data_IF_059142424714
#
_entry.id   IF_059142424714
#
_cell.length_a   1.000
_cell.length_b   1.000
_cell.length_c   1.000
_cell.angle_alpha   90.00
_cell.angle_beta   90.00
_cell.angle_gamma   90.00
#
_symmetry.space_group_name_H-M   'P 1'
#
loop_
_entity.id
_entity.type
_entity.pdbx_description
1 polymer ?
#
# COMPACT_ATOMS: atom_id res chain seq x y z
N UNK A 1 -19.53 -17.09 -44.18
CA UNK A 1 -18.70 -16.39 -43.94
C UNK A 1 -18.29 -14.97 -42.87
N UNK A 2 -19.45 -13.56 -43.63
CA UNK A 2 -19.55 -12.69 -42.55
C UNK A 2 -20.00 -13.05 -41.13
N UNK A 3 -20.79 -13.98 -40.91
CA UNK A 3 -21.14 -14.07 -39.67
C UNK A 3 -20.16 -14.65 -38.78
N UNK A 4 -19.49 -15.68 -39.15
CA UNK A 4 -18.05 -16.25 -38.65
C UNK A 4 -17.48 -15.78 -38.34
N UNK A 5 -17.00 -14.61 -39.12
CA UNK A 5 -15.77 -13.42 -38.68
C UNK A 5 -16.00 -12.74 -37.99
N UNK A 6 -17.58 -12.49 -37.44
CA UNK A 6 -17.47 -11.46 -36.36
C UNK A 6 -17.33 -12.59 -35.38
N UNK A 7 -18.11 -13.55 -35.34
CA UNK A 7 -18.17 -14.67 -34.13
C UNK A 7 -16.84 -14.65 -33.99
N UNK A 8 -15.71 -15.13 -34.64
CA UNK A 8 -14.21 -15.01 -34.46
C UNK A 8 -13.80 -13.76 -34.03
N UNK A 9 -14.21 -12.51 -34.34
CA UNK A 9 -13.70 -11.38 -33.91
C UNK A 9 -13.87 -11.42 -32.66
N UNK A 10 -15.40 -11.85 -32.36
CA UNK A 10 -15.88 -10.95 -30.19
C UNK A 10 -15.22 -11.99 -29.74
N UNK A 11 -14.57 -13.65 -30.11
CA UNK A 11 -14.34 -14.60 -29.36
C UNK A 11 -12.61 -13.85 -29.00
N UNK A 12 -11.59 -13.47 -29.92
CA UNK A 12 -10.74 -13.24 -29.80
C UNK A 12 -10.84 -12.09 -28.72
N UNK A 13 -11.83 -10.64 -28.71
CA UNK A 13 -11.58 -10.09 -27.75
C UNK A 13 -11.94 -10.06 -26.98
N UNK A 14 -12.86 -11.30 -26.65
CA UNK A 14 -13.29 -11.73 -25.12
C UNK A 14 -12.15 -12.49 -24.42
N UNK A 15 -11.35 -13.56 -24.95
CA UNK A 15 -9.91 -13.56 -25.22
C UNK A 15 -8.77 -12.89 -24.75
N UNK A 16 -8.94 -11.42 -25.18
CA UNK A 16 -7.94 -10.23 -24.88
C UNK A 16 -8.07 -9.86 -23.89
N UNK A 17 -9.18 -9.58 -23.13
CA UNK A 17 -10.32 -8.73 -22.25
C UNK A 17 -9.60 -9.85 -21.21
N UNK A 18 -10.44 -11.05 -21.35
CA UNK A 18 -10.04 -12.12 -19.66
C UNK A 18 -8.49 -12.41 -19.60
N UNK A 19 -7.56 -12.03 -20.50
CA UNK A 19 -6.39 -12.05 -20.14
C UNK A 19 -5.81 -10.93 -19.60
N UNK A 20 -6.28 -9.52 -19.90
CA UNK A 20 -5.86 -8.42 -19.10
C UNK A 20 -6.79 -8.31 -17.99
N UNK A 21 -7.63 -8.97 -18.13
CA UNK A 21 -8.42 -8.68 -16.32
C UNK A 21 -7.51 -9.42 -15.36
N UNK A 22 -7.34 -10.89 -15.85
CA UNK A 22 -5.90 -11.25 -15.07
C UNK A 22 -4.92 -10.73 -14.83
N UNK A 23 -4.59 -10.21 -15.56
CA UNK A 23 -3.18 -9.39 -15.42
C UNK A 23 -3.05 -8.00 -15.04
N UNK A 24 -4.56 -7.63 -14.47
CA UNK A 24 -4.55 -6.75 -13.73
C UNK A 24 -5.14 -6.51 -12.38
N UNK A 25 -5.19 -8.10 -11.98
CA UNK A 25 -5.80 -8.49 -10.94
C UNK A 25 -6.79 -8.78 -10.20
N UNK A 26 -7.40 -7.87 -10.94
CA UNK A 26 -9.45 -7.94 -10.62
C UNK A 26 -9.43 -8.67 -9.39
N UNK A 27 -9.17 -10.15 -9.87
CA UNK A 27 -9.75 -10.97 -8.98
C UNK A 27 -9.06 -11.54 -8.16
N UNK A 28 -7.92 -10.69 -7.59
CA UNK A 28 -6.76 -10.96 -6.35
C UNK A 28 -7.82 -11.13 -5.53
N UNK A 29 -7.95 -12.43 -4.27
CA UNK A 29 -8.48 -12.47 -3.20
C UNK A 29 -7.62 -11.34 -2.20
N UNK A 30 -8.13 -10.70 -1.72
CA UNK A 30 -7.75 -9.78 -0.47
C UNK A 30 -7.58 -10.55 0.93
N UNK A 31 -6.61 -11.16 1.16
CA UNK A 31 -6.57 -11.98 2.50
C UNK A 31 -6.12 -11.12 4.13
N UNK A 32 -7.23 -11.09 4.79
CA UNK A 32 -7.12 -9.73 5.78
C UNK A 32 -7.12 -11.20 7.24
N UNK A 33 -5.88 -10.63 8.06
CA UNK A 33 -5.25 -11.54 8.72
C UNK A 33 -5.06 -10.66 10.11
N UNK A 34 -5.55 -11.60 11.23
CA UNK A 34 -5.11 -10.61 12.46
C UNK A 34 -4.00 -11.24 13.15
N UNK A 35 -2.61 -10.53 13.30
CA UNK A 35 -1.10 -11.33 13.48
C UNK A 35 -0.89 -10.25 14.21
N UNK A 36 0.68 -10.26 14.83
CA UNK A 36 1.85 -9.37 14.97
C UNK A 36 1.73 -8.48 14.04
N UNK A 37 2.23 -7.56 13.63
CA UNK A 37 2.65 -7.09 12.53
C UNK A 37 4.27 -7.55 12.15
N UNK A 38 4.59 -7.30 10.95
CA UNK A 38 6.16 -7.53 10.66
C UNK A 38 7.01 -6.85 11.07
N UNK A 39 6.86 -5.99 11.85
CA UNK A 39 7.66 -5.16 12.19
C UNK A 39 7.28 -4.65 13.23
N UNK A 40 8.54 -4.49 15.01
CA UNK A 40 7.78 -4.60 16.42
C UNK A 40 7.40 -3.13 16.38
N UNK A 41 7.99 -2.32 15.85
CA UNK A 41 8.13 -0.79 16.30
C UNK A 41 8.30 -0.12 14.95
N UNK A 42 7.67 0.68 14.44
CA UNK A 42 7.38 1.36 13.11
C UNK A 42 8.02 2.94 13.41
N UNK A 43 9.30 3.77 12.53
CA UNK A 43 9.54 4.72 12.91
C UNK A 43 9.83 5.53 11.75
N UNK A 44 9.00 6.84 11.53
CA UNK A 44 8.70 7.60 10.51
C UNK A 44 9.88 8.68 10.63
N UNK A 45 10.81 9.11 9.92
CA UNK A 45 11.81 9.82 10.07
C UNK A 45 11.28 11.01 8.62
N UNK A 46 11.37 12.41 9.28
CA UNK A 46 10.68 13.03 7.59
C UNK A 46 10.86 14.63 8.20
N UNK A 47 11.05 15.28 7.27
CA UNK A 47 11.48 16.83 7.34
C UNK A 47 11.02 17.56 6.67
N UNK A 48 9.77 18.65 7.17
CA UNK A 48 9.47 19.65 6.10
C UNK A 48 10.31 20.29 6.10
N UNK A 49 9.85 20.85 4.48
CA UNK A 49 10.09 22.31 4.04
C UNK A 49 9.53 22.81 3.36
N UNK A 50 9.48 24.78 3.86
CA UNK A 50 8.16 25.21 3.31
C UNK A 50 9.10 25.76 2.04
N UNK A 51 8.78 25.92 0.29
CA UNK A 51 9.20 26.84 -0.17
C UNK A 51 8.54 26.27 -1.77
N UNK A 52 8.81 26.80 -2.78
CA UNK A 52 8.07 26.61 -4.13
C UNK A 52 8.26 25.49 -4.54
N UNK A 53 7.30 24.94 -4.84
CA UNK A 53 7.33 23.23 -5.62
C UNK A 53 8.13 22.87 -7.13
N UNK A 54 8.57 23.80 -7.70
CA UNK A 54 9.73 23.43 -9.42
C UNK A 54 11.15 23.60 -8.25
N UNK A 55 11.04 23.61 -6.64
CA UNK A 55 12.75 23.66 -6.18
C UNK A 55 12.52 22.62 -5.70
N UNK A 56 11.92 21.13 -5.46
CA UNK A 56 11.53 19.97 -4.78
C UNK A 56 12.54 18.95 -5.14
N UNK A 57 12.88 18.85 -6.37
CA UNK A 57 13.89 18.11 -7.13
C UNK A 57 15.05 17.83 -6.09
N UNK A 58 15.11 16.23 -5.67
CA UNK A 58 15.84 15.88 -4.53
C UNK A 58 16.10 15.66 -3.31
N UNK A 59 14.51 16.35 -3.00
CA UNK A 59 14.25 16.50 -0.88
C UNK A 59 13.84 14.95 -0.99
N UNK A 60 14.52 14.13 0.10
CA UNK A 60 13.85 12.72 0.77
C UNK A 60 12.82 13.56 1.69
N UNK A 61 11.86 13.52 1.09
CA UNK A 61 10.78 14.14 2.35
C UNK A 61 10.58 13.04 3.64
N UNK A 62 10.74 11.88 4.03
CA UNK A 62 11.38 10.85 4.99
C UNK A 62 11.50 9.41 4.72
N UNK A 63 11.64 8.90 5.77
CA UNK A 63 11.80 7.47 5.47
C UNK A 63 11.32 6.79 6.65
N UNK A 64 11.04 5.15 6.06
CA UNK A 64 10.26 4.16 7.44
C UNK A 64 11.52 3.63 7.70
N UNK A 65 11.76 3.77 8.89
CA UNK A 65 13.19 2.92 9.63
C UNK A 65 12.97 1.91 10.41
N UNK A 66 13.74 1.12 10.65
CA UNK A 66 14.05 0.04 11.55
C UNK A 66 14.56 0.75 13.01
N UNK A 67 13.66 0.68 13.96
CA UNK A 67 14.61 1.79 14.84
C UNK A 67 16.18 0.36 15.54
N UNK A 68 16.31 -0.70 15.45
CA UNK A 68 17.02 -1.37 15.84
C UNK A 68 18.44 -1.92 14.76
N UNK A 69 17.80 -1.55 13.60
CA UNK A 69 19.03 -1.84 12.83
C UNK A 69 19.62 -0.15 12.52
N UNK A 70 18.59 1.30 11.91
CA UNK A 70 18.98 1.91 11.33
C UNK A 70 19.50 3.40 12.65
N UNK A 71 20.02 2.50 13.77
CA UNK A 71 19.87 3.69 15.38
C UNK A 71 21.06 4.71 14.77
N UNK A 72 21.73 4.40 13.96
CA UNK A 72 23.23 5.82 13.16
C UNK A 72 22.25 6.26 11.95
N UNK A 73 21.43 5.98 11.20
CA UNK A 73 20.76 6.70 10.77
C UNK A 73 19.87 8.05 10.81
N UNK A 74 19.15 7.17 11.85
CA UNK A 74 18.47 8.00 12.89
C UNK A 74 18.72 8.81 13.62
N UNK A 75 20.00 8.92 13.90
CA UNK A 75 21.33 10.45 14.68
C UNK A 75 21.64 11.28 13.66
N UNK A 76 21.86 10.58 12.71
CA UNK A 76 22.36 11.64 11.81
C UNK A 76 20.91 12.46 11.21
N UNK A 77 19.83 11.74 11.08
CA UNK A 77 18.93 12.61 10.30
C UNK A 77 18.35 13.56 11.56
N UNK A 78 18.14 13.44 12.78
CA UNK A 78 17.92 14.32 13.98
C UNK A 78 19.06 15.26 13.75
N UNK A 79 20.84 14.81 13.59
CA UNK A 79 21.51 15.92 13.19
C UNK A 79 20.55 16.97 12.37
N UNK A 80 20.81 16.18 11.30
CA UNK A 80 20.18 17.29 10.08
C UNK A 80 18.44 17.73 10.50
N UNK A 81 18.34 18.29 10.97
CA UNK A 81 17.00 18.59 11.18
C UNK A 81 15.70 17.85 11.21
N UNK A 82 15.74 16.48 10.91
CA UNK A 82 14.63 16.10 10.79
C UNK A 82 13.54 15.58 11.84
N UNK A 83 12.56 15.23 11.71
CA UNK A 83 11.74 15.36 12.79
C UNK A 83 11.41 14.08 13.06
N UNK A 84 11.62 12.82 14.12
CA UNK A 84 11.34 11.75 14.83
C UNK A 84 9.95 11.44 14.99
N UNK A 85 9.15 10.25 14.38
CA UNK A 85 7.88 9.99 14.97
C UNK A 85 7.92 8.50 14.91
N UNK A 86 7.85 7.76 16.33
CA UNK A 86 7.40 6.74 16.36
C UNK A 86 6.33 6.22 16.89
N UNK A 87 5.41 5.09 16.09
CA UNK A 87 4.40 4.53 16.80
C UNK A 87 3.82 3.84 17.50
N UNK A 88 3.86 3.82 18.59
CA UNK A 88 3.52 2.99 19.58
C UNK A 88 3.81 1.33 19.32
N UNK A 89 4.28 0.47 20.38
CA UNK A 89 4.03 -1.03 19.15
C UNK A 89 2.50 -1.39 19.92
N UNK A 90 2.42 -2.47 18.96
CA UNK A 90 1.35 -3.14 18.85
C UNK A 90 1.22 -4.24 19.12
N UNK A 91 0.61 -5.52 19.77
CA UNK A 91 0.22 -6.71 19.80
C UNK A 91 -0.28 -7.40 18.80
N UNK A 92 -1.42 -6.98 18.13
CA UNK A 92 -1.42 -7.11 17.36
C UNK A 92 -2.03 -6.08 16.52
N UNK A 93 -2.26 -6.07 15.36
CA UNK A 93 -2.89 -5.65 14.19
C UNK A 93 -3.76 -6.30 13.14
N UNK A 94 -4.67 -5.50 12.73
CA UNK A 94 -5.52 -6.23 11.35
C UNK A 94 -5.12 -5.75 10.13
N UNK A 95 -4.02 -6.60 9.15
CA UNK A 95 -3.16 -6.19 8.21
C UNK A 95 -3.60 -7.31 7.46
N UNK A 96 -3.37 -6.52 6.13
CA UNK A 96 -3.73 -7.20 4.35
C UNK A 96 -2.73 -6.48 3.74
N UNK A 97 -1.87 -7.99 2.72
CA UNK A 97 -1.64 -7.08 1.69
C UNK A 97 -1.82 -7.14 -0.06
N UNK A 98 -1.57 -6.48 -0.66
CA UNK A 98 -2.36 -6.15 -1.27
C UNK A 98 -1.17 -6.03 -2.92
N UNK A 99 -0.82 -7.24 -3.60
CA UNK A 99 0.30 -7.31 -4.42
C UNK A 99 0.11 -6.08 -5.73
N UNK A 100 1.71 -5.03 -5.50
CA UNK A 100 1.80 -4.11 -6.24
C UNK A 100 2.31 -4.58 -7.47
N UNK A 101 1.90 -4.73 -8.79
CA UNK A 101 2.02 -5.68 -9.91
C UNK A 101 1.91 -4.27 -10.96
N UNK A 102 0.91 -2.96 -10.87
CA UNK A 102 1.23 -2.09 -11.92
C UNK A 102 0.43 -1.14 -11.44
N UNK A 103 0.52 0.05 -12.29
CA UNK A 103 -0.15 1.17 -11.58
C UNK A 103 -1.75 1.19 -11.51
N UNK A 104 -2.24 0.31 -12.13
CA UNK A 104 -3.96 0.19 -12.10
C UNK A 104 -3.97 -0.83 -10.86
N UNK A 105 -2.90 -1.37 -10.09
CA UNK A 105 -3.16 -2.52 -8.77
C UNK A 105 -3.03 -1.59 -7.71
N UNK A 106 -2.37 -0.25 -8.08
CA UNK A 106 -2.81 0.93 -6.43
C UNK A 106 -4.22 1.30 -6.57
N UNK A 107 -4.40 1.51 -7.35
CA UNK A 107 -5.99 2.57 -7.97
C UNK A 107 -7.09 1.10 -7.18
N UNK A 108 -6.96 -0.20 -7.59
CA UNK A 108 -7.66 -1.49 -7.22
C UNK A 108 -7.45 -1.40 -6.06
N UNK A 109 -6.08 -1.51 -4.83
CA UNK A 109 -5.72 -1.49 -3.99
C UNK A 109 -6.43 -0.51 -2.82
N UNK A 110 -6.47 0.87 -3.28
CA UNK A 110 -6.48 2.07 -2.84
C UNK A 110 -8.32 2.18 -2.42
N UNK A 111 -8.86 1.56 -3.35
CA UNK A 111 -10.33 1.37 -3.79
C UNK A 111 -11.24 0.52 -2.64
N UNK A 112 -10.52 -1.00 -2.69
CA UNK A 112 -11.23 -2.53 -2.94
C UNK A 112 -10.71 -2.54 -1.44
N UNK A 113 -9.40 -2.38 -1.26
CA UNK A 113 -9.08 -2.63 0.29
C UNK A 113 -9.34 -2.13 1.74
N UNK A 114 -9.67 -0.34 1.70
CA UNK A 114 -10.34 -0.04 2.95
C UNK A 114 -11.48 -0.17 3.16
N UNK A 115 -12.20 -0.23 2.00
CA UNK A 115 -13.71 -0.92 1.83
C UNK A 115 -13.39 -2.69 2.56
N UNK A 116 -12.93 -3.45 2.50
CA UNK A 116 -12.89 -5.02 2.97
C UNK A 116 -12.80 -5.18 3.82
N UNK A 117 -11.47 -4.04 4.79
CA UNK A 117 -10.85 -4.12 5.74
C UNK A 117 -11.69 -3.61 6.76
N UNK A 118 -12.66 -2.37 6.17
CA UNK A 118 -13.49 -2.17 7.44
C UNK A 118 -15.00 -2.65 7.19
N UNK A 119 -15.23 -3.46 6.16
CA UNK A 119 -15.95 -4.43 6.47
C UNK A 119 -15.83 -5.75 7.66
N UNK A 120 -14.35 -6.03 7.47
CA UNK A 120 -14.04 -7.31 8.69
C UNK A 120 -14.05 -6.44 9.94
N UNK A 121 -13.30 -5.37 9.63
CA UNK A 121 -13.20 -5.09 11.00
C UNK A 121 -14.97 -4.56 12.19
N UNK A 122 -15.72 -4.04 10.92
CA UNK A 122 -17.01 -4.33 11.56
C UNK A 122 -17.85 -5.25 11.63
N UNK A 123 -17.49 -6.24 11.09
CA UNK A 123 -18.34 -7.59 11.63
C UNK A 123 -17.65 -8.48 12.41
N UNK A 124 -16.35 -8.26 12.66
CA UNK A 124 -15.40 -8.46 14.16
C UNK A 124 -15.58 -7.77 15.12
N UNK A 125 -16.49 -6.68 15.31
CA UNK A 125 -16.45 -6.36 16.29
C UNK A 125 -15.03 -5.60 17.08
N UNK A 126 -14.12 -4.78 15.84
CA UNK A 126 -12.35 -4.82 16.42
C UNK A 126 -12.12 -3.32 16.44
N UNK A 127 -11.51 -3.22 17.24
CA UNK A 127 -11.30 -1.77 17.79
C UNK A 127 -9.89 -1.28 17.12
N UNK A 128 -9.98 -0.75 15.82
CA UNK A 128 -8.28 -1.01 15.16
C UNK A 128 -7.93 0.40 14.93
N UNK A 129 -7.22 1.15 15.57
CA UNK A 129 -6.92 1.93 15.54
C UNK A 129 -5.29 2.52 15.78
N UNK A 130 -4.57 3.04 15.76
CA UNK A 130 -4.59 3.90 14.33
C UNK A 130 -4.99 3.25 13.08
N UNK A 131 -4.85 3.94 11.60
CA UNK A 131 -4.85 3.34 10.36
C UNK A 131 -3.70 3.70 9.81
N UNK A 132 -2.86 2.96 9.02
CA UNK A 132 -1.66 3.53 7.75
C UNK A 132 -1.70 2.85 6.96
N UNK A 133 -1.62 3.00 5.96
CA UNK A 133 -1.65 2.56 4.09
C UNK A 133 -0.23 2.56 4.31
N UNK A 134 0.47 1.78 3.32
CA UNK A 134 1.91 1.87 2.99
C UNK A 134 2.40 1.03 1.11
N UNK A 135 2.08 1.88 0.38
CA UNK A 135 2.57 1.70 -0.93
C UNK A 135 3.81 1.07 -0.99
#
# INVERSE_FOLDING_TARGET
MMITTVIAAIVLISLVVLWLLKTLGVFKSISIQITQPPFKQLTIVYKFQRGSYSKAENNVFGAIVDEIKDRELIKQMEKNNYKVFKLPAFDRSVYTTFPFQNILSIFIAAMKVPYRLGDYIQAKKIEAHPFLEIY
#
